data_IF_818263349425
#
_entry.id   IF_818263349425
#
_cell.length_a   1.000
_cell.length_b   1.000
_cell.length_c   1.000
_cell.angle_alpha   90.00
_cell.angle_beta   90.00
_cell.angle_gamma   90.00
#
_symmetry.space_group_name_H-M   'P 1'
#
loop_
_entity.id
_entity.type
_entity.pdbx_description
1 polymer ?
#
# COMPACT_ATOMS: atom_id res chain seq x y z
N UNK A 1 -15.58 5.84 0.26
CA UNK A 1 -15.58 4.86 -1.23
C UNK A 1 -13.87 5.03 -1.52
N UNK A 2 -13.15 4.64 -2.12
CA UNK A 2 -12.47 4.80 -3.02
C UNK A 2 -12.39 5.40 -4.40
N UNK A 3 -11.86 6.73 -5.02
CA UNK A 3 -12.00 6.62 -6.00
C UNK A 3 -11.37 6.72 -7.07
N UNK A 4 -11.48 5.76 -7.80
CA UNK A 4 -11.08 5.36 -9.39
C UNK A 4 -10.89 6.73 -10.30
N UNK A 5 -9.69 6.65 -10.59
CA UNK A 5 -9.52 7.28 -11.85
C UNK A 5 -9.11 6.59 -13.21
N UNK A 6 -9.93 7.20 -14.32
CA UNK A 6 -10.08 6.38 -15.38
C UNK A 6 -8.72 6.87 -16.21
N UNK A 7 -8.19 5.78 -16.40
CA UNK A 7 -7.10 5.88 -17.63
C UNK A 7 -7.56 4.66 -19.05
N UNK A 8 -6.89 5.40 -19.96
CA UNK A 8 -6.84 4.50 -21.55
C UNK A 8 -5.84 4.03 -21.90
N UNK A 9 -5.65 2.75 -21.71
CA UNK A 9 -3.98 1.75 -22.53
C UNK A 9 -4.82 0.80 -23.64
N UNK A 10 -3.90 1.17 -24.45
CA UNK A 10 -3.78 0.37 -26.00
C UNK A 10 -3.25 -0.80 -25.37
N UNK A 11 -3.72 -2.39 -25.81
CA UNK A 11 -3.24 -3.49 -25.63
C UNK A 11 -3.49 -3.98 -27.14
N UNK A 12 -2.10 -5.20 -27.38
CA UNK A 12 -1.98 -5.64 -28.74
C UNK A 12 -3.65 -6.36 -28.53
N UNK A 13 -4.17 -6.96 -29.62
CA UNK A 13 -5.13 -7.68 -29.95
C UNK A 13 -4.65 -8.98 -29.18
N UNK A 14 -3.71 -9.85 -29.46
CA UNK A 14 -3.56 -10.93 -28.54
C UNK A 14 -3.60 -11.08 -27.30
N UNK A 15 -3.17 -10.17 -26.57
CA UNK A 15 -2.76 -9.82 -25.12
C UNK A 15 -4.52 -9.45 -24.58
N UNK A 16 -5.25 -9.16 -25.42
CA UNK A 16 -6.48 -8.38 -25.02
C UNK A 16 -7.42 -9.73 -25.24
N UNK A 17 -7.25 -10.35 -25.93
CA UNK A 17 -7.81 -11.96 -26.15
C UNK A 17 -7.38 -12.84 -25.12
N UNK A 18 -6.52 -13.03 -24.62
CA UNK A 18 -5.73 -13.58 -23.72
C UNK A 18 -6.57 -13.16 -22.15
N UNK A 19 -6.34 -11.62 -22.18
CA UNK A 19 -7.14 -11.01 -21.02
C UNK A 19 -8.55 -11.51 -20.96
N UNK A 20 -9.33 -11.23 -21.77
CA UNK A 20 -11.27 -11.78 -21.84
C UNK A 20 -10.81 -13.50 -21.39
N UNK A 21 -10.26 -14.30 -22.11
CA UNK A 21 -10.10 -16.01 -21.97
C UNK A 21 -10.08 -16.00 -20.57
N UNK A 22 -8.61 -15.78 -19.63
CA UNK A 22 -8.06 -15.68 -18.39
C UNK A 22 -9.76 -15.39 -17.34
N UNK A 23 -9.95 -13.75 -17.74
CA UNK A 23 -10.98 -13.48 -16.96
C UNK A 23 -12.85 -14.08 -17.03
N UNK A 24 -12.97 -15.17 -18.15
CA UNK A 24 -13.85 -16.00 -17.98
C UNK A 24 -13.70 -16.85 -17.27
N UNK A 25 -12.61 -17.74 -17.37
CA UNK A 25 -12.09 -18.80 -16.60
C UNK A 25 -12.03 -18.45 -15.07
N UNK A 26 -11.38 -17.46 -14.80
CA UNK A 26 -11.28 -17.33 -13.27
C UNK A 26 -12.80 -16.60 -13.02
N UNK A 27 -14.04 -16.18 -13.76
CA UNK A 27 -14.92 -15.74 -13.07
C UNK A 27 -14.70 -14.38 -12.71
N UNK A 28 -14.02 -13.65 -13.08
CA UNK A 28 -13.84 -11.94 -13.02
C UNK A 28 -13.54 -11.07 -14.07
N UNK A 29 -13.46 -9.80 -13.43
CA UNK A 29 -13.48 -8.35 -14.74
C UNK A 29 -12.22 -8.64 -15.24
N UNK A 30 -11.60 -7.77 -16.62
CA UNK A 30 -10.36 -7.70 -17.65
C UNK A 30 -10.16 -6.43 -16.33
N UNK A 31 -10.83 -5.73 -16.10
CA UNK A 31 -10.47 -4.70 -15.01
C UNK A 31 -9.78 -5.14 -13.64
N UNK A 32 -10.52 -6.02 -13.16
CA UNK A 32 -9.61 -7.32 -12.20
C UNK A 32 -8.10 -7.54 -12.40
N UNK A 33 -8.49 -8.09 -13.39
CA UNK A 33 -6.59 -8.81 -13.67
C UNK A 33 -5.52 -7.75 -14.37
N UNK A 34 -5.99 -6.46 -14.87
CA UNK A 34 -5.40 -5.73 -14.92
C UNK A 34 -4.51 -4.79 -13.70
N UNK A 35 -5.80 -4.73 -12.85
CA UNK A 35 -5.10 -4.20 -11.34
C UNK A 35 -4.64 -5.13 -10.82
N UNK A 36 -4.46 -6.38 -10.69
CA UNK A 36 -4.07 -6.96 -9.89
C UNK A 36 -2.75 -7.61 -10.58
N UNK A 37 -2.52 -6.99 -11.92
CA UNK A 37 -0.96 -7.29 -13.03
C UNK A 37 -0.10 -5.93 -12.17
N UNK A 38 -0.81 -5.19 -12.66
CA UNK A 38 0.03 -3.96 -12.19
C UNK A 38 0.38 -3.78 -10.70
N UNK A 39 -0.70 -4.04 -10.06
CA UNK A 39 -0.27 -4.35 -8.16
C UNK A 39 1.01 -5.01 -8.31
N UNK A 40 1.10 -6.29 -8.88
CA UNK A 40 2.19 -7.15 -8.33
C UNK A 40 3.36 -6.62 -9.25
N UNK A 41 3.43 -6.25 -10.33
CA UNK A 41 4.82 -5.58 -11.08
C UNK A 41 5.27 -4.68 -10.13
N UNK A 42 4.79 -3.36 -9.63
CA UNK A 42 4.76 -2.16 -8.70
C UNK A 42 5.30 -2.98 -7.38
N UNK A 43 4.69 -3.72 -6.70
CA UNK A 43 5.19 -4.24 -5.50
C UNK A 43 6.41 -5.28 -6.21
N UNK A 44 7.01 -6.22 -7.05
CA UNK A 44 8.24 -6.63 -7.46
C UNK A 44 9.11 -5.76 -7.90
N UNK A 45 8.65 -4.79 -8.28
CA UNK A 45 10.08 -3.56 -8.60
C UNK A 45 9.93 -2.64 -7.50
N UNK A 46 9.28 -2.33 -6.52
CA UNK A 46 9.43 -1.64 -5.41
C UNK A 46 10.41 -2.77 -4.12
N UNK A 47 9.75 -4.26 -3.85
CA UNK A 47 10.82 -4.87 -2.88
C UNK A 47 12.39 -5.15 -3.47
N UNK A 48 12.61 -4.48 -4.70
CA UNK A 48 14.30 -4.59 -4.82
C UNK A 48 14.81 -3.18 -4.51
N UNK A 49 13.95 -2.16 -3.89
CA UNK A 49 14.52 -1.03 -3.14
C UNK A 49 14.14 -0.81 -2.12
N UNK A 50 13.56 -0.81 -1.64
CA UNK A 50 12.74 -0.88 -0.13
C UNK A 50 13.50 -1.50 0.79
N UNK A 51 14.51 -0.90 1.94
CA UNK A 51 15.12 -1.55 2.85
C UNK A 51 13.97 -1.96 4.39
N UNK A 52 13.62 -3.37 4.48
CA UNK A 52 12.83 -4.14 4.86
C UNK A 52 12.41 -3.57 6.16
N UNK A 53 13.28 -2.47 6.99
CA UNK A 53 12.74 -1.91 8.48
C UNK A 53 11.38 -0.75 7.81
N UNK A 54 11.72 -0.17 7.04
CA UNK A 54 11.06 1.17 6.55
C UNK A 54 9.59 1.03 6.12
N UNK A 55 9.29 -0.73 5.91
CA UNK A 55 8.05 -1.00 6.02
C UNK A 55 7.16 -1.53 7.10
N UNK A 56 7.79 -1.35 8.18
CA UNK A 56 7.10 -1.88 9.30
C UNK A 56 6.79 -0.75 10.37
N UNK A 57 6.95 0.54 9.65
CA UNK A 57 6.66 1.71 10.54
C UNK A 57 5.54 2.46 9.82
N UNK A 58 5.02 1.61 8.50
CA UNK A 58 3.92 1.46 7.70
C UNK A 58 2.79 1.20 8.32
N UNK A 59 3.07 -0.20 9.29
CA UNK A 59 2.03 -0.77 9.58
C UNK A 59 0.66 -0.04 10.72
N UNK A 60 1.11 0.76 11.04
CA UNK A 60 0.28 2.02 12.26
C UNK A 60 -0.61 2.66 11.80
N UNK A 61 -0.80 2.90 10.62
CA UNK A 61 -1.81 4.07 9.78
C UNK A 61 -3.02 3.43 9.42
N UNK A 62 -3.61 2.48 9.79
CA UNK A 62 -4.43 1.87 9.41
C UNK A 62 -5.68 2.17 10.43
N UNK A 63 -6.49 3.45 10.63
CA UNK A 63 -7.38 3.97 11.11
C UNK A 63 -7.85 5.32 11.09
N UNK A 64 -8.63 5.61 10.88
CA UNK A 64 -9.63 7.70 10.74
C UNK A 64 -9.56 8.36 11.68
N UNK A 65 -8.90 9.42 11.32
CA UNK A 65 -9.12 10.37 12.48
C UNK A 65 -7.42 10.52 13.86
N UNK A 66 -6.51 11.00 13.13
CA UNK A 66 -5.70 12.32 13.99
C UNK A 66 -5.85 11.23 15.39
N UNK A 67 -4.22 10.70 15.38
CA UNK A 67 -3.69 10.70 16.45
C UNK A 67 -2.37 11.09 16.12
N UNK A 68 -2.23 12.63 16.45
CA UNK A 68 -1.09 13.01 16.19
C UNK A 68 -1.34 14.68 17.03
N UNK A 69 -1.86 14.07 18.34
CA UNK A 69 -2.04 15.18 19.37
C UNK A 69 -0.94 15.25 20.32
N UNK A 70 0.12 16.18 20.42
CA UNK A 70 0.99 16.38 21.50
C UNK A 70 1.71 15.13 21.93
N UNK A 71 3.06 15.12 21.08
CA UNK A 71 4.41 14.44 21.44
C UNK A 71 4.98 15.15 21.91
N UNK A 72 5.16 16.16 22.21
CA UNK A 72 6.22 16.83 22.93
C UNK A 72 5.97 17.05 24.88
N UNK A 73 4.87 16.56 25.36
CA UNK A 73 4.47 16.44 26.99
C UNK A 73 5.04 14.91 27.38
N UNK A 74 5.91 14.20 26.65
CA UNK A 74 5.79 13.00 27.23
C UNK A 74 7.35 13.25 27.75
N UNK A 75 8.45 13.49 27.33
CA UNK A 75 9.69 13.98 27.59
C UNK A 75 9.79 14.70 28.80
N UNK A 76 8.41 15.10 29.49
CA UNK A 76 8.98 16.13 30.54
C UNK A 76 9.07 15.45 32.43
N UNK A 77 8.39 14.26 32.20
CA UNK A 77 7.97 13.72 33.72
C UNK A 77 8.51 12.37 33.92
N UNK A 78 9.82 12.07 33.05
CA UNK A 78 11.01 11.10 33.63
C UNK A 78 12.07 11.30 33.52
N UNK A 79 12.41 12.89 33.77
CA UNK A 79 13.90 13.40 34.14
C UNK A 79 13.96 13.47 35.79
N UNK A 80 12.96 13.11 36.68
CA UNK A 80 12.80 13.25 38.19
C UNK A 80 12.85 11.83 38.87
N UNK A 81 13.33 10.99 38.89
CA UNK A 81 13.61 10.05 39.64
C UNK A 81 15.26 9.24 39.73
N UNK A 82 16.07 10.22 40.34
CA UNK A 82 17.17 9.24 39.92
C UNK A 82 18.32 9.99 40.17
N UNK A 83 18.82 10.69 41.36
CA UNK A 83 19.74 11.02 42.01
C UNK A 83 19.34 10.59 43.87
N UNK A 84 20.34 9.36 44.13
CA UNK A 84 21.18 9.30 45.28
C UNK A 84 22.15 10.06 45.83
N UNK A 85 21.78 11.13 47.11
CA UNK A 85 23.04 11.35 48.07
C UNK A 85 22.54 10.78 48.97
#
# INVERSE_FOLDING_TARGET
>A
MRRMRRTQVYLDPELSSALDRLARERRTSRANLLRLAARRFLQEEQAGQEDPILGLIGLGNAGPGRVSEEHDKVLADHSRSGRPQ
#
